data_IF_521742060942
#
_entry.id   IF_521742060942
#
_cell.length_a   1.000
_cell.length_b   1.000
_cell.length_c   1.000
_cell.angle_alpha   90.00
_cell.angle_beta   90.00
_cell.angle_gamma   90.00
#
_symmetry.space_group_name_H-M   'P 1'
#
loop_
_entity.id
_entity.type
_entity.pdbx_description
1 polymer ?
#
# COMPACT_ATOMS: atom_id res chain seq x y z
N UNK A 1 17.26 55.66 -28.82
CA UNK A 1 16.09 54.59 -29.37
C UNK A 1 16.42 53.30 -29.55
N UNK A 2 15.92 52.66 -29.05
CA UNK A 2 15.56 50.86 -27.83
C UNK A 2 16.22 50.41 -29.13
N UNK A 3 17.03 48.64 -27.92
CA UNK A 3 16.79 47.57 -28.75
C UNK A 3 15.92 46.93 -27.89
N UNK A 4 14.70 46.26 -28.45
CA UNK A 4 13.77 45.42 -27.85
C UNK A 4 14.11 44.01 -27.40
N UNK A 5 13.81 43.79 -25.79
CA UNK A 5 13.98 42.65 -25.73
C UNK A 5 13.15 41.90 -26.41
N UNK A 6 13.66 40.38 -26.93
CA UNK A 6 12.79 39.40 -27.23
C UNK A 6 12.41 38.45 -25.57
N UNK A 7 10.77 38.29 -25.44
CA UNK A 7 10.30 37.61 -24.34
C UNK A 7 10.25 36.73 -24.27
N UNK A 8 10.84 36.20 -23.16
CA UNK A 8 11.20 34.81 -22.38
C UNK A 8 9.57 34.23 -22.67
N UNK A 9 9.10 33.18 -23.65
CA UNK A 9 7.97 32.49 -23.72
C UNK A 9 8.56 31.35 -23.58
N UNK A 10 8.19 31.18 -22.03
CA UNK A 10 8.26 29.44 -21.12
C UNK A 10 7.31 28.49 -22.06
N UNK A 11 8.09 27.59 -22.99
CA UNK A 11 7.22 26.54 -22.81
C UNK A 11 8.37 25.12 -22.69
N UNK A 12 8.29 24.68 -21.34
CA UNK A 12 8.96 23.64 -20.72
C UNK A 12 8.03 22.69 -21.78
N UNK A 13 8.80 21.98 -22.62
CA UNK A 13 8.35 20.34 -23.02
C UNK A 13 7.81 19.62 -22.02
N UNK A 14 7.11 18.86 -21.66
CA UNK A 14 6.67 17.71 -21.58
C UNK A 14 8.22 17.01 -22.10
N UNK A 15 8.93 16.11 -21.36
CA UNK A 15 9.75 15.04 -21.71
C UNK A 15 8.67 13.82 -21.94
N UNK A 16 8.12 13.44 -22.72
CA UNK A 16 7.73 12.10 -23.63
C UNK A 16 8.87 10.96 -22.80
N UNK A 17 8.94 10.72 -21.87
CA UNK A 17 9.68 9.48 -21.78
C UNK A 17 9.94 9.62 -20.10
N UNK A 18 9.26 10.00 -19.07
CA UNK A 18 9.64 8.74 -18.14
C UNK A 18 9.29 7.53 -18.22
N UNK A 19 10.71 6.81 -18.23
CA UNK A 19 10.73 5.00 -18.76
C UNK A 19 10.66 5.07 -17.22
N UNK A 20 9.60 5.01 -16.11
CA UNK A 20 9.43 4.83 -14.91
C UNK A 20 10.01 2.85 -15.14
N UNK A 21 11.47 2.79 -15.03
CA UNK A 21 12.04 1.02 -14.85
C UNK A 21 11.45 0.34 -13.40
N UNK A 22 10.60 -0.25 -13.52
CA UNK A 22 10.37 -0.86 -12.21
C UNK A 22 11.64 -1.20 -10.91
N UNK A 23 11.67 -0.33 -10.11
CA UNK A 23 12.91 -1.12 -9.38
C UNK A 23 12.39 -1.45 -8.36
N UNK A 24 12.87 -2.98 -8.06
CA UNK A 24 12.47 -3.64 -7.10
C UNK A 24 12.70 -3.45 -5.41
N UNK A 25 13.80 -2.62 -5.31
CA UNK A 25 14.48 -2.01 -4.11
C UNK A 25 13.69 -1.07 -3.29
N UNK A 26 13.75 -1.05 -2.02
CA UNK A 26 13.20 -0.17 -1.06
C UNK A 26 14.52 1.33 -1.54
N UNK A 27 13.59 2.24 -1.65
CA UNK A 27 14.40 3.63 -2.48
C UNK A 27 14.39 4.60 -1.25
N UNK A 28 14.99 4.76 -1.36
CA UNK A 28 14.98 6.37 0.12
C UNK A 28 15.41 7.77 -0.62
N UNK A 29 15.42 8.94 -0.42
CA UNK A 29 15.78 10.26 -0.54
C UNK A 29 16.17 11.02 0.63
N UNK A 30 17.56 11.61 1.01
CA UNK A 30 17.81 12.17 2.42
C UNK A 30 17.42 13.67 2.09
N UNK A 31 16.47 14.69 2.81
CA UNK A 31 16.08 15.66 2.72
C UNK A 31 16.77 16.45 3.48
N UNK A 32 17.78 16.36 4.67
CA UNK A 32 18.69 16.73 5.27
C UNK A 32 20.45 17.39 4.50
N UNK A 33 20.18 16.45 3.09
CA UNK A 33 21.66 16.75 1.93
C UNK A 33 21.01 17.94 1.55
N UNK A 34 21.47 19.38 1.27
CA UNK A 34 21.68 19.97 -0.23
C UNK A 34 21.72 19.71 -1.00
N UNK A 35 20.42 19.46 -1.60
CA UNK A 35 20.44 18.91 -3.17
C UNK A 35 20.34 19.91 -3.93
N UNK A 36 21.16 20.48 -5.40
CA UNK A 36 21.04 21.08 -6.12
C UNK A 36 19.63 21.04 -6.98
N UNK A 37 18.75 21.09 -6.19
CA UNK A 37 17.58 20.62 -7.18
C UNK A 37 16.48 19.16 -6.32
N UNK A 38 16.35 18.53 -7.26
CA UNK A 38 15.39 17.62 -6.66
C UNK A 38 16.46 16.25 -5.34
N UNK A 39 15.93 15.75 -4.39
CA UNK A 39 16.83 15.18 -3.74
C UNK A 39 17.10 13.63 -4.31
N UNK A 40 18.49 13.27 -4.14
CA UNK A 40 19.18 12.65 -4.44
C UNK A 40 18.72 10.97 -4.16
N UNK A 41 18.23 10.21 -4.60
CA UNK A 41 17.56 8.71 -4.21
C UNK A 41 18.64 7.56 -4.05
N UNK A 42 18.97 7.02 -3.20
CA UNK A 42 19.74 6.11 -2.68
C UNK A 42 18.61 4.54 -2.71
N UNK A 43 19.82 3.56 -3.57
CA UNK A 43 19.33 2.40 -3.16
C UNK A 43 19.93 1.16 -2.92
N UNK A 44 20.88 1.82 -1.98
CA UNK A 44 22.16 1.35 -1.18
C UNK A 44 20.64 0.22 0.40
N UNK A 45 19.67 0.25 0.48
CA UNK A 45 18.96 -0.33 0.98
C UNK A 45 19.05 -2.12 0.41
N UNK A 46 19.06 -2.77 1.87
CA UNK A 46 19.59 -4.57 1.15
C UNK A 46 18.65 -4.94 1.25
N UNK A 47 18.00 -5.47 0.50
CA UNK A 47 16.97 -6.67 0.32
C UNK A 47 17.17 -7.94 -0.52
N UNK A 48 16.54 -8.90 0.38
CA UNK A 48 16.89 -10.55 0.16
C UNK A 48 16.30 -10.75 -1.57
N UNK A 49 16.28 -12.02 -1.86
CA UNK A 49 15.69 -12.23 -2.87
C UNK A 49 14.23 -12.99 -2.86
N UNK A 50 14.08 -13.39 -1.45
CA UNK A 50 12.65 -14.17 -1.02
C UNK A 50 11.89 -12.93 -0.55
N UNK A 51 12.42 -11.68 -0.34
CA UNK A 51 11.21 -10.40 0.28
C UNK A 51 10.42 -10.56 -0.93
N UNK A 52 9.01 -10.58 -0.84
CA UNK A 52 8.03 -10.53 -1.87
C UNK A 52 8.51 -8.89 -2.98
N UNK A 53 8.53 -9.38 -4.31
CA UNK A 53 8.79 -7.79 -5.18
C UNK A 53 7.20 -7.72 -5.79
N UNK A 54 6.20 -6.32 -5.01
CA UNK A 54 4.83 -6.54 -5.07
C UNK A 54 4.54 -5.15 -5.31
N UNK A 55 3.65 -5.06 -6.07
CA UNK A 55 2.69 -4.02 -6.08
C UNK A 55 1.41 -3.93 -5.89
N UNK A 56 1.09 -2.62 -5.41
CA UNK A 56 -0.40 -2.56 -4.38
C UNK A 56 -0.45 -2.93 -2.87
N UNK A 57 0.49 -3.21 -2.53
CA UNK A 57 0.87 -3.12 -1.09
C UNK A 57 0.54 -2.17 -0.36
N UNK A 58 0.70 -2.18 1.34
CA UNK A 58 0.75 -1.67 1.33
C UNK A 58 1.92 -1.13 3.04
N UNK A 59 2.27 -0.72 2.94
CA UNK A 59 3.70 -0.26 4.03
C UNK A 59 3.29 0.22 5.46
N UNK A 60 2.99 -0.29 6.55
CA UNK A 60 2.74 -0.10 7.70
C UNK A 60 4.05 0.35 8.74
N UNK A 61 4.23 1.79 8.91
CA UNK A 61 5.30 1.71 9.96
C UNK A 61 5.04 1.62 11.31
N UNK A 62 5.92 0.85 12.03
CA UNK A 62 6.36 1.60 13.48
C UNK A 62 7.27 2.47 13.46
N UNK A 63 7.04 3.29 13.88
CA UNK A 63 7.75 5.02 14.21
C UNK A 63 8.12 4.63 15.76
N UNK A 64 8.21 3.55 16.54
CA UNK A 64 8.54 2.99 17.78
C UNK A 64 10.02 2.49 17.71
N UNK A 65 9.84 1.09 17.00
CA UNK A 65 10.51 0.06 16.33
C UNK A 65 11.60 0.70 15.45
N UNK A 66 11.46 1.47 14.69
CA UNK A 66 11.63 1.67 13.52
C UNK A 66 11.89 0.84 12.27
N UNK A 67 10.53 -0.11 11.93
CA UNK A 67 10.02 -1.04 11.47
C UNK A 67 9.36 -0.73 10.57
N UNK A 68 9.50 -1.46 9.27
CA UNK A 68 8.18 -0.82 8.22
C UNK A 68 7.68 -2.45 8.13
N UNK A 69 6.41 -2.69 7.78
CA UNK A 69 5.93 -4.04 7.80
C UNK A 69 4.88 -3.86 6.17
N UNK A 70 5.36 -4.92 5.60
CA UNK A 70 4.87 -5.13 4.12
C UNK A 70 3.51 -5.89 3.95
N UNK A 71 2.21 -5.45 3.96
CA UNK A 71 0.89 -6.31 3.97
C UNK A 71 1.03 -6.12 2.25
N UNK A 72 0.49 -7.54 1.55
CA UNK A 72 -0.30 -7.37 0.90
C UNK A 72 0.61 -7.26 -0.61
N UNK A 73 -0.48 -6.84 -1.92
CA UNK A 73 0.27 -6.50 -2.88
C UNK A 73 0.04 -7.87 -3.47
N UNK A 74 0.02 -7.38 -5.19
CA UNK A 74 0.31 -8.77 -6.04
C UNK A 74 1.70 -8.93 -6.62
N UNK A 75 2.14 -9.76 -7.68
CA UNK A 75 2.97 -10.24 -7.62
C UNK A 75 3.06 -9.73 -9.76
N UNK A 76 4.17 -8.60 -9.90
CA UNK A 76 4.13 -8.18 -11.55
C UNK A 76 4.71 -9.21 -12.02
N UNK A 77 5.82 -10.01 -11.80
CA UNK A 77 6.58 -10.98 -12.37
C UNK A 77 6.64 -12.09 -11.14
N UNK A 78 6.57 -13.69 -11.91
CA UNK A 78 6.69 -14.87 -10.91
C UNK A 78 5.08 -15.51 -10.26
N UNK A 79 5.22 -16.10 -9.67
CA UNK A 79 3.95 -16.85 -9.04
C UNK A 79 3.87 -16.66 -8.02
N UNK A 80 2.89 -16.45 -7.58
CA UNK A 80 2.48 -15.81 -6.10
C UNK A 80 2.14 -16.93 -5.12
N UNK A 81 2.92 -16.65 -3.46
CA UNK A 81 3.33 -17.15 -2.27
C UNK A 81 2.24 -17.12 -1.58
N UNK A 82 1.84 -17.94 -0.58
CA UNK A 82 1.07 -17.74 0.57
C UNK A 82 1.51 -16.75 1.18
N UNK A 83 0.37 -15.98 2.09
CA UNK A 83 1.06 -14.29 2.69
C UNK A 83 1.48 -14.99 3.75
N UNK A 84 2.84 -14.09 4.24
CA UNK A 84 3.68 -14.28 5.34
C UNK A 84 3.88 -12.57 5.16
N UNK A 85 3.98 -11.95 6.38
CA UNK A 85 4.18 -11.05 6.82
C UNK A 85 5.60 -10.37 6.95
N UNK A 86 6.08 -9.52 6.34
CA UNK A 86 7.31 -8.97 6.10
C UNK A 86 7.66 -7.41 6.77
N UNK A 87 8.66 -7.52 7.40
CA UNK A 87 9.01 -6.15 8.07
C UNK A 87 10.59 -5.81 7.59
N UNK A 88 11.13 -4.23 7.45
CA UNK A 88 12.24 -3.81 7.38
C UNK A 88 12.58 -2.75 8.28
N UNK A 89 13.83 -3.81 8.86
CA UNK A 89 14.38 -2.54 10.18
C UNK A 89 15.11 -1.65 9.84
N UNK A 90 14.78 -0.31 9.71
CA UNK A 90 15.33 1.07 9.26
C UNK A 90 16.87 0.69 10.19
N UNK A 91 16.56 0.25 11.63
CA UNK A 91 18.22 0.66 12.30
C UNK A 91 19.17 -0.30 11.74
N UNK A 92 18.79 -1.55 11.65
CA UNK A 92 20.02 -2.48 11.09
C UNK A 92 20.02 -2.68 9.82
N UNK A 93 19.10 -1.87 8.55
CA UNK A 93 18.90 -2.03 7.12
C UNK A 93 18.79 -3.53 6.49
N UNK A 94 17.40 -4.19 7.13
CA UNK A 94 17.40 -5.67 7.21
C UNK A 94 15.80 -6.28 6.96
N UNK A 95 15.52 -6.56 5.84
CA UNK A 95 14.10 -7.31 6.07
C UNK A 95 13.99 -8.47 6.65
N UNK A 96 12.98 -8.88 6.99
CA UNK A 96 13.14 -10.30 7.96
C UNK A 96 11.41 -10.85 7.99
N UNK A 97 11.05 -11.79 7.94
CA UNK A 97 9.62 -12.27 7.60
C UNK A 97 9.56 -12.05 9.43
N UNK A 98 8.18 -12.24 9.59
CA UNK A 98 7.54 -12.03 10.99
C UNK A 98 7.39 -13.42 11.43
N UNK A 99 7.27 -13.66 12.32
CA UNK A 99 6.99 -15.30 12.71
C UNK A 99 5.23 -15.38 12.75
N UNK A 100 4.87 -15.81 12.07
CA UNK A 100 3.48 -15.99 11.91
C UNK A 100 2.56 -16.80 13.36
N UNK A 101 1.94 -16.05 13.73
CA UNK A 101 0.48 -16.55 14.35
C UNK A 101 -0.50 -17.22 14.21
N UNK A 102 -1.60 -18.31 14.31
CA UNK A 102 -2.33 -18.88 14.30
C UNK A 102 -3.54 -17.98 13.78
N UNK A 103 -3.51 -17.03 14.36
CA UNK A 103 -4.77 -16.16 13.56
C UNK A 103 -4.62 -15.60 12.13
N UNK A 104 -3.00 -15.55 11.63
CA UNK A 104 -3.11 -15.18 10.35
C UNK A 104 -3.69 -16.29 8.97
N UNK A 105 -3.80 -17.11 10.22
CA UNK A 105 -4.10 -18.64 9.21
C UNK A 105 -5.86 -18.24 8.17
N UNK A 106 -5.48 -18.11 7.14
CA UNK A 106 -6.29 -17.70 5.80
C UNK A 106 -6.62 -16.46 5.87
N UNK A 107 -5.77 -15.58 5.95
CA UNK A 107 -5.36 -14.11 5.45
C UNK A 107 -4.85 -14.20 4.11
N UNK A 108 -5.68 -13.91 3.01
CA UNK A 108 -4.50 -13.19 2.11
C UNK A 108 -4.27 -12.48 1.64
N UNK A 109 -3.16 -12.23 0.69
CA UNK A 109 -2.47 -11.00 0.09
C UNK A 109 -3.40 -10.22 -0.68
N UNK A 110 -4.06 -9.08 -0.19
CA UNK A 110 -5.13 -8.21 -1.34
C UNK A 110 -4.29 -7.10 -2.04
N UNK A 111 -4.30 -6.99 -3.12
CA UNK A 111 -3.40 -5.96 -3.77
C UNK A 111 -4.37 -4.66 -4.05
N UNK A 112 -3.95 -3.20 -3.88
CA UNK A 112 -5.11 -2.02 -3.89
C UNK A 112 -5.86 -2.03 -2.79
N UNK A 113 -5.76 -2.27 -1.72
CA UNK A 113 -6.33 -1.62 -0.75
C UNK A 113 -6.41 -0.69 0.16
N UNK A 114 -6.87 -0.22 0.55
CA UNK A 114 -6.70 1.05 1.69
C UNK A 114 -6.12 0.26 3.06
N UNK A 115 -5.05 1.12 3.61
CA UNK A 115 -4.45 0.68 4.62
C UNK A 115 -3.76 2.12 5.50
N UNK A 116 -3.25 1.70 6.89
CA UNK A 116 -3.54 3.30 7.87
C UNK A 116 -3.33 2.45 9.19
N UNK A 117 -1.80 2.94 9.47
CA UNK A 117 -1.67 2.40 10.96
C UNK A 117 -1.97 3.67 11.93
N UNK A 118 -2.25 2.91 13.39
CA UNK A 118 -2.56 4.08 14.58
C UNK A 118 -1.19 3.82 15.53
N UNK A 119 -0.62 4.91 15.47
CA UNK A 119 0.65 4.60 15.86
C UNK A 119 0.88 4.32 18.02
N UNK A 120 0.06 5.67 18.18
CA UNK A 120 -0.48 5.15 20.12
C UNK A 120 -0.89 4.02 20.27
N UNK A 121 -1.56 3.06 19.17
CA UNK A 121 -2.00 1.53 20.15
C UNK A 121 -1.58 0.71 19.18
N UNK A 122 -0.40 0.64 18.28
CA UNK A 122 0.42 0.04 17.22
C UNK A 122 -0.51 -0.80 16.63
N UNK A 123 -1.34 -0.75 16.12
CA UNK A 123 -2.12 -1.24 15.21
C UNK A 123 -2.23 -0.76 13.73
N UNK A 124 -2.23 -1.80 13.05
CA UNK A 124 -2.62 -1.55 11.43
C UNK A 124 -3.20 -1.87 10.92
N UNK A 125 -4.22 -1.19 10.41
CA UNK A 125 -5.72 -1.52 9.25
C UNK A 125 -5.57 -1.53 8.05
N UNK A 126 -6.32 -2.43 7.12
CA UNK A 126 -6.72 -3.09 6.42
C UNK A 126 -7.90 -2.91 5.62
N UNK A 127 -8.51 -2.47 4.43
CA UNK A 127 -9.69 -2.20 4.04
C UNK A 127 -9.65 -2.49 2.75
N UNK A 128 -10.91 -3.61 2.10
CA UNK A 128 -10.84 -4.21 0.67
C UNK A 128 -9.53 -4.12 0.22
N UNK A 129 -9.52 -4.20 -1.26
CA UNK A 129 -8.38 -4.84 -1.81
C UNK A 129 -8.82 -6.36 -2.67
N UNK A 130 -8.09 -5.94 -3.90
CA UNK A 130 -8.13 -7.17 -4.84
C UNK A 130 -7.85 -8.42 -4.72
N UNK A 131 -8.42 -9.36 -4.66
CA UNK A 131 -7.36 -10.74 -5.05
C UNK A 131 -7.70 -11.46 -6.57
N UNK A 132 -6.87 -11.97 -6.65
CA UNK A 132 -6.72 -12.18 -8.19
C UNK A 132 -5.32 -13.62 -8.55
N UNK A 133 -5.11 -13.94 -9.59
CA UNK A 133 -4.37 -15.06 -9.33
C UNK A 133 -2.94 -14.35 -9.51
N UNK A 134 -2.49 -13.30 -9.43
CA UNK A 134 -1.52 -12.36 -9.10
C UNK A 134 -1.05 -12.19 -7.73
N UNK A 135 -1.92 -12.37 -6.99
CA UNK A 135 -1.88 -12.07 -5.26
C UNK A 135 -1.82 -13.35 -4.58
N UNK A 136 -3.38 -13.76 -5.09
CA UNK A 136 -3.24 -15.19 -4.47
C UNK A 136 -2.66 -16.52 -5.26
N UNK A 137 -2.29 -17.93 -4.34
CA UNK A 137 -0.97 -19.12 -5.44
C UNK A 137 -2.88 -20.14 -5.46
N UNK A 138 -3.03 -20.13 -6.71
CA UNK A 138 -4.27 -21.52 -7.21
C UNK A 138 -5.26 -20.52 -6.80
N UNK A 139 -5.44 -19.91 -7.43
CA UNK A 139 -6.45 -18.96 -7.83
C UNK A 139 -7.42 -19.66 -8.79
N UNK A 140 -6.84 -19.96 -9.48
CA UNK A 140 -7.83 -20.61 -11.07
C UNK A 140 -7.49 -19.73 -12.12
N UNK A 141 -8.93 -20.30 -12.77
CA UNK A 141 -9.60 -19.15 -13.57
C UNK A 141 -10.87 -18.58 -13.45
N UNK A 142 -11.00 -18.04 -12.27
CA UNK A 142 -11.80 -17.31 -11.57
C UNK A 142 -11.40 -15.47 -12.11
N UNK A 143 -12.21 -14.58 -12.00
CA UNK A 143 -12.22 -13.09 -12.09
C UNK A 143 -11.45 -12.77 -10.76
N UNK A 144 -10.80 -11.39 -10.69
CA UNK A 144 -10.39 -10.69 -9.69
C UNK A 144 -11.62 -10.81 -8.92
N UNK A 145 -11.97 -10.52 -7.33
CA UNK A 145 -12.36 -10.09 -6.45
C UNK A 145 -12.26 -9.36 -5.46
N UNK A 146 -12.84 -8.41 -5.38
CA UNK A 146 -12.53 -7.35 -4.27
C UNK A 146 -13.46 -8.13 -3.20
N UNK A 147 -12.31 -7.11 -2.56
CA UNK A 147 -12.46 -7.71 -0.68
C UNK A 147 -13.84 -6.62 -0.05
N UNK A 148 -14.50 -7.05 0.78
CA UNK A 148 -15.38 -5.88 1.71
C UNK A 148 -14.78 -6.10 3.36
N UNK A 149 -14.03 -6.85 3.41
CA UNK A 149 -13.17 -6.88 5.30
C UNK A 149 -12.63 -6.35 5.10
N UNK A 150 -12.80 -5.89 6.22
CA UNK A 150 -11.52 -5.05 7.22
C UNK A 150 -11.08 -6.30 8.52
N UNK A 151 -8.98 -5.74 7.89
CA UNK A 151 -8.18 -6.67 8.47
C UNK A 151 -7.88 -5.67 9.56
N UNK A 152 -7.41 -6.11 10.76
CA UNK A 152 -6.78 -5.22 11.93
C UNK A 152 -5.40 -6.00 12.18
N UNK A 153 -4.42 -5.92 11.97
CA UNK A 153 -2.87 -6.42 13.01
C UNK A 153 -3.04 -5.69 14.23
N UNK A 154 -3.11 -6.45 15.12
CA UNK A 154 -1.76 -5.66 16.52
C UNK A 154 -0.70 -5.92 16.27
N UNK A 155 -0.04 -5.15 16.33
CA UNK A 155 1.62 -4.90 16.01
C UNK A 155 2.26 -5.36 17.74
N UNK A 156 2.01 -5.05 18.74
CA UNK A 156 2.01 -6.11 19.65
C UNK A 156 1.93 -7.64 19.95
N UNK A 157 1.22 -7.94 19.95
CA UNK A 157 0.64 -9.09 20.17
C UNK A 157 1.15 -10.05 18.95
N UNK A 158 1.21 -9.38 17.25
CA UNK A 158 1.44 -10.45 16.44
C UNK A 158 0.14 -10.76 15.96
N UNK A 159 -1.00 -10.72 16.49
CA UNK A 159 -2.32 -11.20 15.84
C UNK A 159 -3.26 -10.47 14.88
N UNK A 160 -3.63 -11.42 14.31
CA UNK A 160 -4.87 -10.23 13.26
C UNK A 160 -6.25 -10.44 13.66
N UNK A 161 -7.23 -9.86 13.46
CA UNK A 161 -8.62 -10.04 13.41
C UNK A 161 -9.05 -9.90 11.84
N UNK A 162 -10.22 -10.74 11.13
CA UNK A 162 -10.59 -10.11 10.42
C UNK A 162 -12.06 -10.42 10.75
N UNK A 163 -13.08 -8.64 10.63
CA UNK A 163 -14.57 -8.33 10.65
C UNK A 163 -14.93 -8.01 9.22
N UNK A 164 -15.73 -8.29 9.15
CA UNK A 164 -16.82 -7.49 8.18
C UNK A 164 -16.39 -5.67 8.09
N UNK A 165 -16.72 -5.42 6.75
CA UNK A 165 -16.34 -4.28 6.95
C UNK A 165 -18.37 -3.58 6.96
N UNK A 166 -18.24 -2.21 7.04
CA UNK A 166 -19.67 -1.29 7.13
C UNK A 166 -20.88 -2.45 5.95
N UNK A 167 -20.76 -2.98 5.33
CA UNK A 167 -21.18 -3.54 4.10
C UNK A 167 -20.62 -4.41 3.56
N UNK A 168 -21.54 -5.63 2.25
CA UNK A 168 -21.04 -6.67 1.89
C UNK A 168 -20.35 -6.24 0.49
N UNK A 169 -20.63 -4.31 -0.06
CA UNK A 169 -19.94 -4.55 -1.47
C UNK A 169 -18.27 -4.56 -1.17
N UNK A 170 -17.77 -5.10 -1.98
CA UNK A 170 -15.93 -5.46 -2.26
C UNK A 170 -15.69 -3.66 -2.63
N UNK A 171 -14.54 -3.16 -1.76
CA UNK A 171 -14.08 -2.46 -2.44
C UNK A 171 -12.39 -2.20 -3.13
N UNK A 172 -11.64 -1.16 -3.41
CA UNK A 172 -10.43 -1.57 -3.94
C UNK A 172 -9.81 0.17 -4.42
N UNK A 173 -9.07 0.31 -4.61
CA UNK A 173 -8.06 1.47 -4.81
C UNK A 173 -8.66 2.57 -4.20
N UNK A 174 -8.83 2.42 -2.81
CA UNK A 174 -9.37 3.91 -2.29
C UNK A 174 -8.33 4.07 -1.02
N UNK A 175 -8.11 5.18 -0.34
CA UNK A 175 -7.01 5.33 0.84
C UNK A 175 -8.09 5.53 1.73
N UNK A 176 -7.72 5.52 3.39
CA UNK A 176 -7.96 5.36 4.56
C UNK A 176 -6.85 6.08 5.43
N UNK A 177 -8.02 6.72 6.34
CA UNK A 177 -7.18 7.91 7.01
C UNK A 177 -8.07 7.75 8.46
N UNK A 178 -6.69 7.78 9.35
CA UNK A 178 -7.28 7.94 10.87
C UNK A 178 -7.48 9.19 11.12
N UNK A 179 -8.78 9.57 11.68
CA UNK A 179 -9.35 11.10 12.42
C UNK A 179 -8.64 10.52 13.84
N UNK A 180 -8.18 11.38 14.79
CA UNK A 180 -8.03 11.28 16.25
C UNK A 180 -9.10 12.07 16.97
N UNK A 181 -10.09 12.01 16.42
CA UNK A 181 -11.53 12.78 17.15
C UNK A 181 -11.52 11.82 18.29
N UNK A 182 -12.39 12.58 19.50
CA UNK A 182 -12.72 11.37 20.43
C UNK A 182 -12.22 9.83 20.62
N UNK A 183 -12.78 9.07 20.44
CA UNK A 183 -12.55 7.65 20.46
C UNK A 183 -11.57 7.01 18.90
N UNK A 184 -11.58 8.01 17.91
CA UNK A 184 -11.16 7.74 16.73
C UNK A 184 -11.73 7.41 15.57
N UNK A 185 -11.93 7.60 14.63
CA UNK A 185 -12.18 7.74 13.78
C UNK A 185 -11.57 7.19 12.13
N UNK A 186 -12.10 5.64 11.72
CA UNK A 186 -11.41 5.26 10.22
C UNK A 186 -12.15 6.44 9.34
N UNK A 187 -11.66 7.01 7.87
CA UNK A 187 -12.56 7.21 7.02
C UNK A 187 -11.74 6.72 5.75
N UNK A 188 -12.66 5.77 5.28
CA UNK A 188 -12.54 5.57 3.86
C UNK A 188 -12.77 6.63 2.35
N UNK A 189 -11.38 6.68 1.51
CA UNK A 189 -12.41 8.18 -0.14
C UNK A 189 -11.89 7.27 -0.67
N UNK A 190 -12.83 7.40 -1.78
CA UNK A 190 -12.17 6.91 -3.53
C UNK A 190 -12.31 5.46 -3.85
N UNK A 191 -11.43 5.40 -4.82
CA UNK A 191 -11.65 4.11 -4.87
C UNK A 191 -12.89 3.90 -6.02
N UNK A 192 -12.63 2.28 -6.00
CA UNK A 192 -14.01 1.22 -7.18
C UNK A 192 -14.65 0.37 -5.71
N UNK A 193 -15.56 0.40 -6.21
CA UNK A 193 -16.76 -0.82 -5.65
C UNK A 193 -16.82 -1.90 -7.22
N UNK A 194 -16.65 -3.16 -6.90
CA UNK A 194 -16.69 -4.33 -6.99
C UNK A 194 -18.37 -5.35 -6.70
N UNK A 195 -19.08 -5.29 -7.77
CA UNK A 195 -20.02 -6.31 -7.76
C UNK A 195 -19.80 -7.46 -8.04
N UNK A 196 -19.69 -8.44 -7.12
CA UNK A 196 -19.01 -9.52 -7.33
C UNK A 196 -19.56 -10.30 -9.04
N UNK A 197 -19.81 -10.41 -9.60
CA UNK A 197 -19.76 -9.99 -11.39
C UNK A 197 -19.03 -10.00 -12.36
N UNK A 198 -18.39 -8.75 -11.86
CA UNK A 198 -16.86 -8.38 -12.06
C UNK A 198 -16.85 -6.98 -12.56
N UNK A 199 -18.15 -6.61 -12.87
CA UNK A 199 -18.52 -5.65 -12.91
C UNK A 199 -17.73 -4.34 -11.85
N UNK A 200 -16.75 -3.43 -12.05
CA UNK A 200 -16.86 -2.16 -11.29
C UNK A 200 -17.32 -0.96 -11.42
N UNK A 201 -17.70 0.22 -10.28
CA UNK A 201 -17.83 1.29 -10.83
C UNK A 201 -17.25 1.97 -9.80
N UNK A 202 -17.24 3.56 -9.76
CA UNK A 202 -16.38 4.58 -8.94
C UNK A 202 -17.33 4.49 -7.77
N UNK A 203 -16.47 4.46 -6.54
CA UNK A 203 -16.95 4.35 -5.14
C UNK A 203 -17.82 5.76 -4.93
N UNK A 204 -19.24 5.81 -5.10
CA UNK A 204 -19.65 7.12 -4.68
C UNK A 204 -19.28 8.01 -3.38
N UNK A 205 -18.50 9.39 -3.75
CA UNK A 205 -18.49 10.56 -2.54
C UNK A 205 -19.80 11.07 -1.89
N UNK A 206 -21.28 10.48 -1.94
CA UNK A 206 -21.89 10.84 -1.39
C UNK A 206 -21.88 10.13 -0.18
N UNK A 207 -22.29 11.21 1.34
CA UNK A 207 -22.41 10.80 2.35
C UNK A 207 -24.00 10.11 2.58
N UNK A 208 -23.99 9.10 2.31
CA UNK A 208 -25.20 8.01 2.51
C UNK A 208 -24.93 7.33 4.24
N UNK A 209 -26.23 8.80 4.72
CA UNK A 209 -26.20 8.60 6.06
C UNK A 209 -27.57 6.87 6.31
N UNK A 210 -27.03 6.70 6.69
CA UNK A 210 -27.70 5.11 7.13
C UNK A 210 -28.63 5.94 8.33
#
# INVERSE_FOLDING_TARGET
>A
MPQVCPSSTGILAATTDLSFSEDTALLYADFDVNNQGMPAVYNNLTKPTDAPDVNGGILWPDTVNKMIYLYGGEYSQGTPSNFSLWSYDALYNRWQTVSADSTQAGIKRASYGAGVTIQDRAVAFYYGGWLSNTSVPNWGSQSSRALSTMLQYDMLQNTWTNSSGPDTIGRAEGSMVYIPASDGMLVYIGGVQSANNGTTIGQPMDVRTS
#
